data_IF_659554344941
#
_entry.id   IF_659554344941
#
_cell.length_a   1.000
_cell.length_b   1.000
_cell.length_c   1.000
_cell.angle_alpha   90.00
_cell.angle_beta   90.00
_cell.angle_gamma   90.00
#
_symmetry.space_group_name_H-M   'P 1'
#
loop_
_entity.id
_entity.type
_entity.pdbx_description
1 polymer ?
#
# COMPACT_ATOMS: atom_id res chain seq x y z
N UNK A 1 19.46 -7.09 6.73
CA UNK A 1 18.16 -7.47 6.84
C UNK A 1 17.39 -7.36 5.73
N UNK A 2 17.11 -6.04 5.12
CA UNK A 2 16.49 -5.87 3.81
C UNK A 2 17.02 -6.31 2.29
N UNK A 3 18.45 -6.55 2.56
CA UNK A 3 19.13 -6.81 1.45
C UNK A 3 19.21 -8.58 1.28
N UNK A 4 18.60 -9.10 2.36
CA UNK A 4 17.90 -10.71 1.99
C UNK A 4 16.87 -10.83 1.16
N UNK A 5 15.83 -10.09 1.69
CA UNK A 5 14.96 -9.99 0.60
C UNK A 5 14.84 -9.81 -0.63
N UNK A 6 15.94 -8.77 -0.42
CA UNK A 6 16.45 -8.56 -2.46
C UNK A 6 17.34 -10.02 -3.10
N UNK A 7 17.75 -10.82 -2.13
CA UNK A 7 18.32 -11.92 -3.08
C UNK A 7 17.10 -12.87 -3.02
N UNK A 8 15.90 -12.93 -2.70
CA UNK A 8 15.10 -13.47 -3.16
C UNK A 8 15.09 -14.94 -2.80
N UNK A 9 15.67 -14.86 -1.30
CA UNK A 9 15.91 -16.72 -0.92
C UNK A 9 14.72 -16.30 0.02
N UNK A 10 13.48 -17.90 -0.25
CA UNK A 10 12.71 -18.00 0.28
C UNK A 10 12.18 -18.07 1.52
N UNK A 11 13.29 -19.14 1.87
CA UNK A 11 13.17 -19.34 3.24
C UNK A 11 13.40 -17.96 4.25
N UNK A 12 14.63 -17.44 4.15
CA UNK A 12 14.99 -16.12 5.08
C UNK A 12 14.13 -15.40 4.90
N UNK A 13 13.53 -15.08 3.34
CA UNK A 13 12.28 -14.05 3.69
C UNK A 13 11.11 -14.14 4.11
N UNK A 14 10.27 -15.66 3.76
CA UNK A 14 9.14 -15.68 5.01
C UNK A 14 9.14 -16.04 6.69
N UNK A 15 11.06 -16.00 7.16
CA UNK A 15 11.26 -15.38 8.11
C UNK A 15 11.19 -14.10 8.72
N UNK A 16 11.47 -13.37 7.78
CA UNK A 16 12.54 -12.04 8.37
C UNK A 16 11.04 -11.03 7.95
N UNK A 17 10.34 -11.63 6.70
CA UNK A 17 8.82 -10.52 6.46
C UNK A 17 7.99 -9.84 7.85
N UNK A 18 7.98 -11.09 8.68
CA UNK A 18 7.37 -10.75 9.80
C UNK A 18 7.90 -10.01 10.98
N UNK A 19 9.13 -9.92 10.87
CA UNK A 19 10.14 -9.30 11.88
C UNK A 19 9.75 -7.47 11.38
N UNK A 20 10.03 -7.53 9.86
CA UNK A 20 10.14 -6.78 9.49
C UNK A 20 8.97 -5.41 9.58
N UNK A 21 7.87 -6.75 9.11
CA UNK A 21 6.47 -5.22 9.30
C UNK A 21 6.52 -5.44 10.53
N UNK A 22 6.64 -5.84 11.77
CA UNK A 22 6.36 -5.41 13.39
C UNK A 22 7.09 -4.34 13.45
N UNK A 23 8.74 -4.39 13.42
CA UNK A 23 9.44 -3.21 13.60
C UNK A 23 9.42 -2.03 12.57
N UNK A 24 8.62 -2.17 11.51
CA UNK A 24 8.32 -0.88 10.67
C UNK A 24 7.06 -0.36 11.68
N UNK A 25 5.97 -1.20 12.08
CA UNK A 25 4.96 -0.49 12.28
C UNK A 25 4.49 0.09 14.00
N UNK A 26 5.69 -0.57 14.81
CA UNK A 26 6.00 -0.56 16.14
C UNK A 26 6.71 0.47 16.25
N UNK A 27 8.04 0.53 15.66
CA UNK A 27 9.01 0.83 16.60
C UNK A 27 9.53 2.30 15.28
N UNK A 28 9.35 1.85 14.06
CA UNK A 28 9.75 3.14 12.89
C UNK A 28 9.01 4.24 12.60
N UNK A 29 7.91 3.59 11.99
CA UNK A 29 6.61 3.82 11.49
C UNK A 29 6.27 5.43 12.43
N UNK A 30 6.06 6.31 12.09
CA UNK A 30 4.70 7.71 13.28
C UNK A 30 3.53 7.13 12.31
N UNK A 31 2.89 7.08 13.51
CA UNK A 31 1.06 6.87 13.06
C UNK A 31 0.35 7.68 12.45
N UNK A 32 0.30 9.01 13.03
CA UNK A 32 -0.60 10.27 12.25
C UNK A 32 0.41 10.60 11.21
N UNK A 33 1.47 10.33 10.57
CA UNK A 33 2.19 11.24 9.73
C UNK A 33 3.57 10.65 8.73
N UNK A 34 3.42 11.10 7.46
CA UNK A 34 4.21 10.29 7.02
C UNK A 34 6.06 11.25 6.84
N UNK A 35 7.10 10.04 6.44
CA UNK A 35 8.60 10.53 6.99
C UNK A 35 8.90 11.59 5.92
N UNK A 36 9.39 12.74 6.33
CA UNK A 36 9.57 14.08 6.09
C UNK A 36 11.00 13.44 5.18
N UNK A 37 11.54 13.80 3.70
CA UNK A 37 12.44 13.99 3.66
C UNK A 37 13.49 15.03 3.98
N UNK A 38 14.81 14.95 3.93
CA UNK A 38 16.23 15.92 4.53
C UNK A 38 15.45 17.11 3.63
N UNK A 39 15.13 16.89 2.02
CA UNK A 39 15.43 18.64 1.33
C UNK A 39 13.61 19.04 1.64
N UNK A 40 12.85 18.16 2.28
CA UNK A 40 11.62 19.11 2.60
C UNK A 40 11.30 19.97 4.24
N UNK A 41 12.43 19.61 4.98
CA UNK A 41 13.13 20.56 5.86
C UNK A 41 12.87 22.01 6.12
N UNK A 42 12.54 22.50 7.38
CA UNK A 42 12.98 23.78 6.29
C UNK A 42 14.53 24.67 7.51
N UNK A 43 15.36 24.22 6.08
CA UNK A 43 17.27 24.13 6.82
C UNK A 43 16.93 26.17 7.54
N UNK A 44 16.38 26.59 6.60
CA UNK A 44 16.28 28.11 7.10
C UNK A 44 16.48 28.64 8.30
N UNK A 45 14.87 28.41 8.62
CA UNK A 45 14.39 28.32 10.01
C UNK A 45 14.93 27.34 11.28
N UNK A 46 15.92 26.66 11.21
CA UNK A 46 16.69 26.13 12.08
C UNK A 46 16.86 27.11 13.54
N UNK A 47 17.04 27.79 13.61
CA UNK A 47 16.97 29.00 14.54
C UNK A 47 16.01 28.66 15.35
N UNK A 48 15.02 28.86 14.86
CA UNK A 48 13.97 28.82 15.96
C UNK A 48 13.76 27.37 16.59
N UNK A 49 13.91 26.35 16.37
CA UNK A 49 13.66 24.92 16.94
C UNK A 49 15.01 24.87 17.52
N UNK A 50 15.88 25.50 17.71
CA UNK A 50 17.05 25.06 18.41
C UNK A 50 17.48 26.25 19.57
N UNK A 51 16.96 27.38 19.89
CA UNK A 51 17.12 28.99 20.47
C UNK A 51 18.10 28.96 20.21
N UNK A 52 18.53 29.07 19.10
CA UNK A 52 19.92 29.32 18.68
C UNK A 52 21.45 28.75 19.21
N UNK A 53 21.24 27.75 19.89
CA UNK A 53 22.07 26.81 20.49
C UNK A 53 23.06 26.16 19.45
N UNK A 54 24.33 26.10 19.19
CA UNK A 54 24.75 25.21 18.20
C UNK A 54 24.43 23.83 18.75
N UNK A 55 24.35 22.97 20.04
CA UNK A 55 24.01 21.76 20.22
C UNK A 55 22.95 21.44 19.64
N UNK A 56 22.05 22.50 20.30
CA UNK A 56 19.99 22.30 19.79
C UNK A 56 20.52 21.66 18.04
N UNK A 57 20.90 22.51 17.37
CA UNK A 57 21.33 22.53 16.19
C UNK A 57 21.81 21.38 15.41
N UNK A 58 22.72 20.44 15.93
CA UNK A 58 23.69 19.66 15.79
C UNK A 58 22.66 18.63 15.96
N UNK A 59 21.90 18.72 17.03
CA UNK A 59 20.81 17.28 17.36
C UNK A 59 20.10 17.08 16.41
N UNK A 60 19.08 18.45 15.88
CA UNK A 60 18.16 18.39 15.34
C UNK A 60 18.23 17.85 13.86
N UNK A 61 19.66 18.83 13.47
CA UNK A 61 20.02 17.91 11.61
C UNK A 61 20.50 16.36 12.39
N UNK A 62 20.94 16.09 12.56
CA UNK A 62 21.12 14.19 12.97
C UNK A 62 20.01 13.69 12.83
N UNK A 63 18.94 14.32 13.72
CA UNK A 63 17.24 13.30 13.69
C UNK A 63 16.71 13.71 12.35
N UNK A 64 16.52 14.68 11.61
CA UNK A 64 16.08 14.72 10.27
C UNK A 64 17.30 13.77 9.23
N UNK A 65 18.25 14.21 9.45
CA UNK A 65 19.16 13.10 8.95
C UNK A 65 18.80 11.53 9.01
N UNK A 66 18.75 10.88 10.15
CA UNK A 66 18.09 9.78 11.07
C UNK A 66 16.94 9.70 9.79
N UNK A 67 15.67 10.53 9.82
CA UNK A 67 14.11 10.05 9.35
C UNK A 67 14.45 10.13 7.84
N UNK A 68 15.24 11.02 7.01
CA UNK A 68 15.73 10.46 5.93
C UNK A 68 15.67 9.68 5.33
N UNK A 69 17.33 8.82 5.82
CA UNK A 69 17.84 7.74 6.07
C UNK A 69 16.44 6.95 6.21
N UNK A 70 15.92 6.72 6.85
CA UNK A 70 14.68 6.08 7.31
C UNK A 70 13.89 5.90 6.25
N UNK A 71 13.62 6.65 6.00
CA UNK A 71 12.31 6.89 4.20
C UNK A 71 13.12 6.50 3.06
N UNK A 72 14.48 6.34 3.21
CA UNK A 72 14.77 5.45 1.82
C UNK A 72 14.91 4.25 2.27
N UNK A 73 14.99 3.48 3.42
CA UNK A 73 15.24 2.47 3.78
C UNK A 73 14.06 1.72 3.78
N UNK A 74 12.71 2.41 3.74
CA UNK A 74 11.15 1.84 3.63
C UNK A 74 10.66 1.60 2.53
N UNK A 75 11.31 3.02 1.62
CA UNK A 75 10.90 3.12 0.41
C UNK A 75 11.55 1.43 -0.47
N UNK A 76 13.18 1.34 -0.30
CA UNK A 76 13.83 -0.17 -0.74
C UNK A 76 13.09 -1.06 -0.12
N UNK A 77 12.81 -1.19 1.20
CA UNK A 77 11.75 -2.28 1.54
C UNK A 77 10.70 -2.54 1.08
N UNK A 78 9.87 -1.78 0.61
CA UNK A 78 8.34 -1.89 -0.43
C UNK A 78 8.82 -2.23 -1.55
N UNK A 79 9.92 -1.51 -1.85
CA UNK A 79 10.14 -2.17 -3.36
C UNK A 79 10.89 -3.77 -3.61
N UNK A 80 11.14 -4.19 -2.31
CA UNK A 80 12.13 -5.57 -1.97
C UNK A 80 10.32 -6.22 -2.14
N UNK A 81 9.43 -6.08 -1.22
CA UNK A 81 8.18 -6.78 -0.98
C UNK A 81 7.22 -6.62 -1.73
N UNK A 82 6.87 -5.82 -3.17
CA UNK A 82 6.74 -5.78 -4.32
C UNK A 82 7.60 -6.78 -5.29
N UNK A 83 8.45 -6.87 -5.39
CA UNK A 83 9.52 -8.12 -5.92
C UNK A 83 8.97 -9.25 -5.51
N UNK A 84 8.84 -9.64 -4.02
CA UNK A 84 8.18 -11.28 -3.41
C UNK A 84 7.15 -11.31 -3.69
N UNK A 85 6.35 -10.44 -3.63
CA UNK A 85 4.50 -10.52 -4.27
C UNK A 85 4.21 -10.83 -5.82
N UNK A 86 5.86 -10.71 -6.60
CA UNK A 86 5.67 -11.28 -7.87
C UNK A 86 6.12 -12.74 -8.00
N UNK A 87 6.77 -13.08 -7.15
CA UNK A 87 7.40 -14.61 -7.17
C UNK A 87 6.39 -15.51 -7.53
N UNK A 88 6.57 -16.93 -7.96
CA UNK A 88 6.32 -18.06 -8.23
C UNK A 88 5.23 -18.75 -6.94
N UNK A 89 6.27 -18.70 -6.27
CA UNK A 89 5.91 -19.07 -5.27
C UNK A 89 4.88 -18.55 -4.04
N UNK A 90 3.34 -19.38 -4.12
CA UNK A 90 2.32 -18.78 -4.08
C UNK A 90 2.63 -18.95 -2.45
N UNK A 91 3.00 -19.46 -1.39
CA UNK A 91 3.20 -18.69 0.01
C UNK A 91 3.46 -17.42 0.08
N UNK A 92 4.81 -17.31 -0.38
CA UNK A 92 5.68 -16.14 -0.14
C UNK A 92 4.93 -14.70 -0.48
N UNK A 93 4.27 -15.07 -2.37
CA UNK A 93 3.73 -14.05 -2.49
C UNK A 93 2.43 -13.62 -1.49
N UNK A 94 1.66 -14.84 -1.52
CA UNK A 94 0.65 -14.29 -0.02
C UNK A 94 1.18 -13.61 0.72
N UNK A 95 2.18 -13.66 1.55
CA UNK A 95 2.92 -13.63 3.01
C UNK A 95 3.20 -12.05 2.97
N UNK A 96 3.66 -11.63 1.24
CA UNK A 96 3.99 -10.21 0.89
C UNK A 96 2.79 -9.48 1.21
N UNK A 97 1.92 -9.93 0.11
CA UNK A 97 0.24 -8.97 -0.06
C UNK A 97 -0.13 -8.92 1.32
N UNK A 98 0.01 -9.56 2.24
CA UNK A 98 -0.53 -9.34 3.27
C UNK A 98 0.45 -8.91 4.37
N UNK A 99 1.44 -8.60 4.51
CA UNK A 99 2.57 -7.53 4.82
C UNK A 99 2.32 -6.12 4.49
N UNK A 100 1.58 -5.95 3.11
CA UNK A 100 1.62 -5.10 2.29
C UNK A 100 0.09 -4.26 2.74
N UNK A 101 -1.03 -5.33 3.05
CA UNK A 101 -2.10 -4.78 3.11
C UNK A 101 -2.13 -4.26 4.81
N UNK A 102 -0.86 -5.03 5.86
CA UNK A 102 -1.44 -4.26 7.31
C UNK A 102 -0.40 -3.13 7.34
N UNK A 103 0.73 -3.20 6.18
CA UNK A 103 1.34 -1.28 6.40
C UNK A 103 0.09 -0.63 5.78
N UNK A 104 -0.53 -0.99 5.06
CA UNK A 104 -1.15 0.03 4.10
C UNK A 104 -2.19 0.22 5.10
N UNK A 105 -2.72 -0.53 6.00
CA UNK A 105 -4.09 0.03 6.65
C UNK A 105 -3.34 0.53 7.95
N UNK A 106 -2.46 0.19 8.40
CA UNK A 106 -1.53 1.01 9.76
C UNK A 106 -1.22 2.36 10.28
N UNK A 107 -0.44 2.59 8.55
CA UNK A 107 0.56 3.50 8.63
C UNK A 107 0.16 4.34 7.35
N UNK A 108 0.40 5.57 7.54
CA UNK A 108 0.26 6.65 5.77
C UNK A 108 1.01 6.29 4.54
N UNK A 109 2.57 6.49 5.30
CA UNK A 109 3.82 5.87 4.71
C UNK A 109 3.44 5.30 3.30
N UNK A 110 3.55 5.55 2.26
CA UNK A 110 3.56 4.62 1.14
C UNK A 110 2.35 4.13 0.87
N UNK A 111 1.47 4.92 1.18
CA UNK A 111 -0.07 4.04 0.77
C UNK A 111 -0.34 3.81 -0.94
N UNK A 112 0.27 5.59 -1.62
CA UNK A 112 -0.10 4.97 -3.04
C UNK A 112 0.38 4.17 -3.65
N UNK A 113 1.91 3.54 -3.43
CA UNK A 113 2.65 2.41 -3.77
C UNK A 113 2.00 1.43 -3.34
N UNK A 114 1.88 1.08 -1.69
CA UNK A 114 0.98 -0.59 -1.30
C UNK A 114 0.22 -0.53 -2.19
N UNK A 115 -1.38 0.43 -2.28
CA UNK A 115 -2.42 0.50 -2.76
C UNK A 115 -1.76 -0.18 -4.18
N UNK A 116 -1.19 0.61 -4.93
CA UNK A 116 -1.30 0.17 -6.81
C UNK A 116 -0.52 -1.28 -6.86
N UNK A 117 0.26 -1.36 -5.19
CA UNK A 117 0.85 -2.36 -5.63
C UNK A 117 0.58 -4.11 -5.60
N UNK A 118 -0.76 -3.69 -4.57
CA UNK A 118 -2.12 -4.83 -4.67
C UNK A 118 -2.75 -4.79 -5.28
N UNK A 119 -3.16 -4.01 -6.00
CA UNK A 119 -4.42 -3.32 -7.36
C UNK A 119 -3.79 -4.11 -8.49
N UNK A 120 -2.39 -4.13 -8.49
CA UNK A 120 -1.86 -4.53 -9.71
C UNK A 120 -1.68 -6.06 -9.71
N UNK A 121 -1.49 -6.81 -8.50
CA UNK A 121 -1.51 -8.15 -8.35
C UNK A 121 -3.12 -8.65 -8.34
N UNK A 122 -4.03 -8.01 -8.89
CA UNK A 122 -5.35 -8.21 -9.10
C UNK A 122 -4.78 -9.28 -10.77
N UNK A 123 -4.20 -8.95 -11.15
CA UNK A 123 -3.44 -9.62 -12.57
C UNK A 123 -2.77 -10.81 -12.66
N UNK A 124 -2.65 -11.43 -11.64
CA UNK A 124 -1.37 -12.06 -11.32
C UNK A 124 -1.55 -13.60 -12.14
N UNK A 125 -0.69 -14.15 -13.11
CA UNK A 125 -0.88 -14.95 -13.96
C UNK A 125 -1.93 -16.92 -13.07
N UNK A 126 -1.26 -16.44 -11.27
CA UNK A 126 -2.09 -17.56 -10.63
C UNK A 126 -3.20 -16.92 -10.24
N UNK A 127 -4.34 -17.99 -10.44
CA UNK A 127 -5.89 -17.22 -10.29
C UNK A 127 -5.87 -17.00 -8.62
N UNK A 128 -5.10 -17.91 -7.59
CA UNK A 128 -4.91 -17.77 -6.01
C UNK A 128 -4.86 -16.78 -5.83
N UNK A 129 -3.87 -15.90 -6.37
CA UNK A 129 -3.57 -14.64 -5.61
C UNK A 129 -4.03 -13.85 -5.93
N UNK A 130 -4.79 -14.01 -7.40
CA UNK A 130 -5.80 -12.43 -8.06
C UNK A 130 -7.01 -12.47 -6.83
N UNK A 131 -7.69 -13.65 -6.82
CA UNK A 131 -8.67 -13.87 -5.86
C UNK A 131 -8.06 -13.72 -4.41
N UNK A 132 -7.03 -13.66 -3.73
CA UNK A 132 -6.83 -13.20 -2.53
C UNK A 132 -6.39 -11.79 -2.46
N UNK A 133 -5.78 -11.15 -3.29
CA UNK A 133 -6.02 -9.80 -3.66
C UNK A 133 -7.17 -9.08 -3.19
N UNK A 134 -8.25 -9.76 -3.94
CA UNK A 134 -10.01 -9.28 -3.53
C UNK A 134 -10.33 -9.43 -2.43
N UNK A 135 -9.83 -10.08 -1.78
CA UNK A 135 -10.27 -10.60 -0.18
C UNK A 135 -9.68 -9.82 0.55
N UNK A 136 -8.36 -9.32 0.35
CA UNK A 136 -7.14 -8.25 1.10
C UNK A 136 -8.00 -6.58 0.85
N UNK A 137 -8.21 -6.03 -0.24
CA UNK A 137 -8.84 -5.12 -0.17
C UNK A 137 -10.24 -5.36 0.07
N UNK A 138 -11.46 -6.14 0.23
CA UNK A 138 -12.58 -6.03 1.42
C UNK A 138 -12.28 -5.99 2.36
N UNK A 139 -11.10 -6.67 3.03
CA UNK A 139 -10.59 -6.82 4.80
C UNK A 139 -10.16 -4.80 4.35
N UNK A 140 -9.33 -4.33 3.81
CA UNK A 140 -9.10 -3.12 3.82
C UNK A 140 -9.95 -2.05 3.95
N UNK A 141 -11.25 -2.06 3.06
CA UNK A 141 -12.31 -1.31 3.04
C UNK A 141 -13.20 -1.52 4.45
N UNK A 142 -12.95 -2.17 5.34
CA UNK A 142 -13.83 -2.79 6.13
C UNK A 142 -13.10 -2.37 7.28
N UNK A 143 -11.40 -2.23 7.63
CA UNK A 143 -10.80 -1.67 8.15
C UNK A 143 -10.44 0.18 8.24
N UNK A 144 -10.64 0.34 7.46
CA UNK A 144 -10.36 1.81 6.75
C UNK A 144 -10.98 2.32 6.05
N UNK A 145 -12.67 2.92 6.65
CA UNK A 145 -13.54 3.40 5.71
C UNK A 145 -13.55 4.50 4.90
N UNK A 146 -12.63 5.48 5.77
CA UNK A 146 -12.29 6.61 5.00
C UNK A 146 -11.14 6.38 3.25
N UNK A 147 -10.71 5.38 3.70
CA UNK A 147 -9.80 5.02 2.34
C UNK A 147 -10.81 4.49 0.79
N UNK A 148 -12.29 3.99 1.71
CA UNK A 148 -12.61 3.17 0.73
C UNK A 148 -12.71 3.70 -0.98
N UNK A 149 -12.89 4.99 -1.26
CA UNK A 149 -12.95 6.09 -2.24
C UNK A 149 -11.79 6.21 -3.08
N UNK A 150 -10.97 6.16 -2.31
CA UNK A 150 -9.34 5.87 -2.86
C UNK A 150 -9.03 4.63 -3.52
N UNK A 151 -9.42 3.49 -2.99
CA UNK A 151 -9.45 2.27 -3.38
C UNK A 151 -10.13 1.98 -4.16
N UNK A 152 -11.74 2.62 -4.56
CA UNK A 152 -12.41 2.09 -5.64
C UNK A 152 -11.98 3.16 -7.35
N UNK A 153 -11.61 3.54 -7.12
CA UNK A 153 -10.40 4.86 -7.74
C UNK A 153 -9.66 4.01 -8.36
N UNK A 154 -9.10 3.56 -7.93
CA UNK A 154 -7.46 2.65 -8.31
C UNK A 154 -7.68 1.48 -8.68
N UNK A 155 -8.61 0.83 -8.06
CA UNK A 155 -9.53 -0.90 -8.94
C UNK A 155 -10.03 0.11 -10.24
N UNK A 156 -10.79 0.82 -10.49
CA UNK A 156 -11.50 1.42 -11.48
C UNK A 156 -9.93 1.65 -12.44
N UNK A 157 -9.12 1.93 -12.20
CA UNK A 157 -8.29 2.56 -13.08
C UNK A 157 -7.77 1.14 -14.09
N UNK A 158 -7.99 -0.04 -13.55
CA UNK A 158 -7.43 -1.04 -13.76
C UNK A 158 -8.47 -1.82 -14.10
N UNK A 159 -9.81 -1.33 -14.67
CA UNK A 159 -11.10 -2.02 -15.49
C UNK A 159 -10.34 -0.99 -16.92
N UNK A 160 -10.29 -0.04 -16.46
CA UNK A 160 -10.02 0.68 -18.08
C UNK A 160 -8.97 1.00 -18.72
N UNK A 161 -7.90 -0.27 -17.91
CA UNK A 161 -6.52 -0.64 -18.81
C UNK A 161 -6.75 -1.61 -19.71
N UNK A 162 -6.40 -1.41 -20.95
CA UNK A 162 -6.57 -2.20 -22.49
C UNK A 162 -5.51 -3.86 -22.18
N UNK A 163 -4.39 -3.39 -21.41
CA UNK A 163 -3.17 -4.74 -21.15
C UNK A 163 -3.54 -5.27 -19.74
N UNK A 164 -4.99 -5.46 -19.55
CA UNK A 164 -5.41 -6.29 -17.85
C UNK A 164 -5.92 -7.49 -18.51
N UNK A 165 -5.53 -8.49 -17.47
CA UNK A 165 -6.16 -10.03 -18.52
C UNK A 165 -7.92 -10.05 -18.03
N UNK A 166 -8.82 -10.82 -18.81
CA UNK A 166 -10.03 -10.85 -18.38
C UNK A 166 -10.33 -11.46 -16.93
N UNK A 167 -9.54 -12.12 -16.07
CA UNK A 167 -9.62 -12.53 -14.97
C UNK A 167 -9.34 -11.49 -13.53
N UNK A 168 -8.77 -10.60 -14.16
CA UNK A 168 -8.86 -9.26 -13.66
C UNK A 168 -9.79 -8.34 -13.17
N UNK A 169 -10.26 -8.31 -14.91
CA UNK A 169 -11.24 -7.48 -14.88
C UNK A 169 -12.32 -7.95 -14.31
N UNK A 170 -12.86 -9.45 -14.82
CA UNK A 170 -14.11 -10.07 -13.31
C UNK A 170 -13.76 -9.96 -11.68
N UNK A 171 -12.30 -10.30 -11.46
CA UNK A 171 -12.22 -9.87 -9.87
C UNK A 171 -12.40 -8.63 -9.31
N UNK A 172 -11.85 -7.71 -10.28
CA UNK A 172 -12.45 -6.11 -10.22
C UNK A 172 -13.80 -5.49 -10.33
N UNK A 173 -14.38 -6.26 -11.17
CA UNK A 173 -15.93 -5.77 -11.45
C UNK A 173 -16.86 -6.60 -10.10
N UNK A 174 -16.39 -7.84 -9.37
CA UNK A 174 -16.77 -8.55 -8.47
C UNK A 174 -16.81 -7.66 -7.41
N UNK A 175 -15.35 -7.17 -6.71
CA UNK A 175 -14.88 -6.53 -6.17
C UNK A 175 -15.98 -4.85 -5.82
N UNK A 176 -15.92 -4.25 -6.86
CA UNK A 176 -16.86 -3.01 -7.16
C UNK A 176 -18.27 -3.05 -6.79
N UNK A 177 -18.49 -4.16 -7.29
CA UNK A 177 -20.09 -4.37 -6.86
C UNK A 177 -20.47 -4.70 -5.22
N UNK A 178 -19.73 -5.12 -5.30
CA UNK A 178 -19.69 -6.02 -3.62
C UNK A 178 -19.18 -4.46 -2.51
N UNK A 179 -18.59 -3.54 -2.82
CA UNK A 179 -18.28 -2.48 -1.77
C UNK A 179 -19.32 -1.44 -2.55
N UNK A 180 -19.92 -1.47 -3.29
CA UNK A 180 -21.21 -0.19 -3.86
C UNK A 180 -22.98 -0.86 -3.26
N UNK A 181 -22.81 -2.07 -2.94
CA UNK A 181 -24.14 -2.74 -2.70
C UNK A 181 -24.78 -2.16 -1.64
N UNK A 182 -23.50 -1.88 0.11
CA UNK A 182 -24.29 -1.43 0.96
C UNK A 182 -24.33 0.11 0.86
N UNK A 183 -24.53 0.78 -0.22
CA UNK A 183 -24.41 2.32 0.06
C UNK A 183 -25.83 2.46 -0.83
N UNK A 184 -27.39 1.65 -0.57
CA UNK A 184 -28.27 1.63 -1.47
C UNK A 184 -29.63 2.27 -0.37
N UNK A 185 -28.88 2.92 0.70
CA UNK A 185 -29.68 4.17 1.25
C UNK A 185 -29.54 5.29 1.91
N UNK A 186 -28.14 5.50 1.12
CA UNK A 186 -28.09 7.10 1.61
C UNK A 186 -27.16 7.72 0.47
N UNK A 187 -28.09 8.84 -0.05
CA UNK A 187 -27.07 9.44 -1.02
C UNK A 187 -27.77 8.62 -2.76
N UNK A 188 -28.90 9.51 -3.32
CA UNK A 188 -29.21 9.36 -4.60
C UNK A 188 -28.06 10.53 -5.44
N UNK A 189 -27.39 9.51 -6.62
CA UNK A 189 -26.34 10.68 -7.32
C UNK A 189 -25.58 9.81 -8.08
N UNK A 190 -25.84 8.50 -8.74
CA UNK A 190 -25.18 7.90 -9.76
C UNK A 190 -25.99 7.06 -10.77
N UNK A 191 -26.98 8.06 -11.28
CA UNK A 191 -27.91 7.18 -12.34
C UNK A 191 -26.90 6.74 -13.50
N UNK A 192 -25.84 6.90 -13.74
CA UNK A 192 -25.25 7.05 -15.05
C UNK A 192 -24.59 5.30 -15.26
N UNK A 193 -23.91 5.38 -14.29
CA UNK A 193 -23.03 3.54 -13.94
C UNK A 193 -24.04 2.42 -14.16
N UNK A 194 -24.70 2.35 -13.70
CA UNK A 194 -26.58 1.38 -13.34
C UNK A 194 -26.54 0.83 -14.96
N UNK A 195 -26.91 1.78 -15.59
CA UNK A 195 -27.71 1.57 -17.29
C UNK A 195 -26.16 0.64 -18.18
N UNK A 196 -25.29 1.06 -17.91
CA UNK A 196 -24.23 0.81 -18.95
C UNK A 196 -24.40 -1.07 -18.13
N UNK A 197 -23.99 -1.13 -16.99
CA UNK A 197 -23.55 -2.56 -16.84
C UNK A 197 -24.89 -3.69 -17.55
N UNK A 198 -26.03 -3.12 -17.13
CA UNK A 198 -27.14 -3.79 -17.58
C UNK A 198 -26.84 -4.21 -19.34
N UNK A 199 -26.68 -3.54 -20.01
CA UNK A 199 -27.02 -3.83 -21.69
C UNK A 199 -25.72 -4.54 -21.77
N UNK A 200 -24.71 -5.45 -21.41
CA UNK A 200 -23.58 -5.94 -21.79
C UNK A 200 -24.33 -7.63 -21.12
N UNK A 201 -25.29 -7.63 -20.98
CA UNK A 201 -25.62 -9.15 -20.21
C UNK A 201 -27.31 -9.38 -21.05
N UNK A 202 -27.21 -8.86 -22.20
CA UNK A 202 -28.47 -9.00 -23.02
C UNK A 202 -28.22 -9.54 -24.18
#
# INVERSE_FOLDING_TARGET
MIGSLERKNTREALEMLPILEEIFLNHFLPPNRKLVPFSGRPLKRIGEFCSNSEHGRKRILVLWRFEHKLKIMYERFLRALESLASLVVEDLSKRALRCALNLLAERPEGERFLLSMLVNKMGHPKPQIGSFVATLLEDLTKRQPNMKPVIVAEVERLIYRTNVSPKAHLYASTFLSQVMTPLSLSFGGYSHICHTFISLTA
#
